data_IF_450062773659
#
_entry.id   IF_450062773659
#
_cell.length_a   1.000
_cell.length_b   1.000
_cell.length_c   1.000
_cell.angle_alpha   90.00
_cell.angle_beta   90.00
_cell.angle_gamma   90.00
#
_symmetry.space_group_name_H-M   'P 1'
#
loop_
_entity.id
_entity.type
_entity.pdbx_description
1 polymer ?
#
# COMPACT_ATOMS: atom_id res chain seq x y z
N UNK A 1 -10.86 9.62 -19.56
CA UNK A 1 -10.04 9.07 -20.54
C UNK A 1 -10.01 7.61 -20.19
N UNK A 2 -9.33 6.58 -21.68
CA UNK A 2 -9.36 5.32 -21.05
C UNK A 2 -8.67 4.47 -20.23
N UNK A 3 -7.55 5.82 -19.98
CA UNK A 3 -6.32 4.93 -18.84
C UNK A 3 -7.21 5.11 -17.61
N UNK A 4 -8.11 6.20 -17.05
CA UNK A 4 -8.10 6.12 -15.90
C UNK A 4 -9.79 5.36 -15.47
N UNK A 5 -9.84 4.84 -16.72
CA UNK A 5 -11.07 3.60 -16.29
C UNK A 5 -10.42 2.46 -16.33
N UNK A 6 -9.52 1.68 -16.84
CA UNK A 6 -9.09 0.50 -16.81
C UNK A 6 -7.89 0.84 -15.24
N UNK A 7 -7.73 1.60 -14.66
CA UNK A 7 -7.41 1.07 -13.09
C UNK A 7 -8.95 1.64 -12.32
N UNK A 8 -9.64 1.84 -12.96
CA UNK A 8 -11.30 2.27 -12.21
C UNK A 8 -11.61 0.96 -11.80
N UNK A 9 -11.09 0.22 -12.82
CA UNK A 9 -11.69 -1.43 -12.82
C UNK A 9 -11.03 -2.49 -11.45
N UNK A 10 -10.27 -1.97 -11.08
CA UNK A 10 -9.72 -2.75 -10.12
C UNK A 10 -10.13 -1.98 -8.72
N UNK A 11 -11.37 -1.68 -8.78
CA UNK A 11 -11.83 -1.90 -7.47
C UNK A 11 -11.40 -2.95 -6.37
N UNK A 12 -10.31 -2.99 -5.48
CA UNK A 12 -9.87 -3.42 -4.92
C UNK A 12 -10.70 -3.42 -3.34
N UNK A 13 -11.85 -4.28 -3.39
CA UNK A 13 -12.45 -4.54 -2.23
C UNK A 13 -11.67 -5.43 -1.40
N UNK A 14 -11.46 -5.28 -0.12
CA UNK A 14 -11.00 -5.74 0.78
C UNK A 14 -11.71 -6.99 1.09
N UNK A 15 -12.06 -8.65 1.05
CA UNK A 15 -12.79 -9.07 1.55
C UNK A 15 -13.07 -9.31 3.09
N UNK A 16 -12.02 -9.13 3.51
CA UNK A 16 -12.19 -9.12 4.96
C UNK A 16 -12.21 -7.77 5.55
N UNK A 17 -12.01 -6.88 4.82
CA UNK A 17 -12.41 -5.59 5.77
C UNK A 17 -13.63 -4.97 5.98
N UNK A 18 -13.80 -5.26 7.51
CA UNK A 18 -14.27 -5.20 8.32
C UNK A 18 -15.20 -3.54 9.10
N UNK A 19 -15.91 -3.35 8.92
CA UNK A 19 -16.22 -2.01 9.47
C UNK A 19 -16.35 -2.67 11.42
N UNK A 20 -16.16 -2.28 12.19
CA UNK A 20 -16.01 -2.47 13.68
C UNK A 20 -17.26 -2.42 14.37
N UNK A 21 -17.61 -1.00 14.40
CA UNK A 21 -18.82 -0.78 14.35
C UNK A 21 -20.18 -2.02 14.43
N UNK A 22 -19.92 -3.01 13.49
CA UNK A 22 -20.99 -3.79 12.62
C UNK A 22 -20.63 -4.98 13.19
N UNK A 23 -19.74 -5.26 14.13
CA UNK A 23 -19.26 -6.79 14.69
C UNK A 23 -20.40 -6.46 16.21
N UNK A 24 -21.06 -8.20 15.79
CA UNK A 24 -22.04 -7.92 17.38
C UNK A 24 -21.01 -8.61 18.18
N UNK A 25 -20.23 -7.85 18.62
CA UNK A 25 -19.22 -8.56 19.75
C UNK A 25 -19.01 -7.45 20.41
N UNK A 26 -18.64 -7.62 22.12
CA UNK A 26 -18.16 -6.61 22.83
C UNK A 26 -16.35 -6.14 22.66
N UNK A 27 -16.11 -4.73 22.03
CA UNK A 27 -14.76 -4.61 22.61
C UNK A 27 -14.21 -4.96 23.71
N UNK A 28 -12.92 -5.43 23.86
CA UNK A 28 -12.35 -5.65 25.02
C UNK A 28 -11.25 -5.09 25.07
N UNK A 29 -10.44 -4.68 23.96
CA UNK A 29 -9.10 -3.70 24.02
C UNK A 29 -9.23 -3.30 22.94
N UNK A 30 -8.45 -2.03 22.34
CA UNK A 30 -8.74 -1.34 21.11
C UNK A 30 -7.65 -0.57 21.01
N UNK A 31 -6.74 0.07 20.10
CA UNK A 31 -5.67 0.93 19.18
C UNK A 31 -6.41 1.66 18.22
N UNK A 32 -7.00 2.32 18.67
CA UNK A 32 -7.79 3.24 17.08
C UNK A 32 -7.10 3.44 15.94
N UNK A 33 -7.31 3.30 14.60
CA UNK A 33 -6.07 3.71 13.54
C UNK A 33 -5.70 4.97 14.05
N UNK A 34 -4.26 5.34 13.72
CA UNK A 34 -3.51 6.66 14.37
C UNK A 34 -3.18 7.16 13.50
N UNK A 35 -3.67 6.52 12.01
CA UNK A 35 -3.48 7.51 10.64
C UNK A 35 -4.72 7.62 10.02
N UNK A 36 -5.60 8.82 9.85
CA UNK A 36 -6.69 8.64 8.92
C UNK A 36 -6.39 8.83 7.50
N UNK A 37 -5.38 9.15 6.94
CA UNK A 37 -4.88 9.36 5.50
C UNK A 37 -5.33 8.04 4.56
N UNK A 38 -5.74 8.42 3.61
CA UNK A 38 -6.35 7.51 2.20
C UNK A 38 -5.61 7.73 0.96
N UNK A 39 -4.27 7.82 1.14
CA UNK A 39 -3.09 8.36 -0.20
C UNK A 39 -3.14 6.83 -1.13
N UNK A 40 -2.97 7.27 -2.53
CA UNK A 40 -3.19 5.68 -3.24
C UNK A 40 -1.52 6.19 -4.26
N UNK A 41 -1.54 5.58 -5.15
CA UNK A 41 -0.41 4.94 -5.82
C UNK A 41 -0.31 6.00 -7.35
N UNK A 42 -2.07 6.75 -7.63
CA UNK A 42 -2.17 7.17 -8.62
C UNK A 42 -2.14 8.41 -8.72
N UNK A 43 -2.46 9.17 -10.11
CA UNK A 43 -2.91 10.69 -10.15
C UNK A 43 -4.14 11.10 -8.92
N UNK A 44 -3.67 12.09 -7.76
CA UNK A 44 -2.62 13.53 -8.36
C UNK A 44 -1.32 12.86 -7.79
N UNK A 45 -1.38 11.88 -6.81
CA UNK A 45 0.09 11.86 -6.16
C UNK A 45 0.89 11.35 -6.96
N UNK A 46 1.08 10.54 -8.03
CA UNK A 46 2.40 10.80 -8.94
C UNK A 46 2.55 11.57 -9.95
N UNK A 47 1.98 12.80 -10.01
CA UNK A 47 2.19 14.01 -10.98
C UNK A 47 3.37 14.40 -11.29
N UNK A 48 4.39 14.22 -10.10
CA UNK A 48 5.90 14.54 -10.03
C UNK A 48 6.63 13.25 -10.48
N UNK A 49 6.25 12.33 -10.73
CA UNK A 49 7.31 11.16 -11.13
C UNK A 49 7.06 10.88 -12.47
N UNK A 50 8.58 10.04 -13.11
CA UNK A 50 8.66 9.75 -14.00
C UNK A 50 8.17 9.69 -15.29
N UNK A 51 7.66 9.91 -16.50
CA UNK A 51 7.14 9.53 -17.59
C UNK A 51 7.55 8.25 -18.11
N UNK A 52 6.59 7.60 -18.60
CA UNK A 52 7.12 6.55 -19.56
C UNK A 52 6.08 5.78 -20.44
N UNK A 53 6.34 4.56 -21.05
CA UNK A 53 4.97 4.31 -21.55
C UNK A 53 4.46 3.27 -20.48
N UNK A 54 2.61 3.56 -19.88
CA UNK A 54 2.33 2.55 -19.13
C UNK A 54 1.70 1.85 -19.68
N UNK A 55 1.43 0.80 -19.13
CA UNK A 55 0.98 -0.88 -19.63
C UNK A 55 -0.98 -0.26 -19.20
N UNK A 56 -1.75 -0.59 -20.10
CA UNK A 56 -2.81 -0.07 -20.01
C UNK A 56 -3.72 -1.67 -19.39
N UNK A 57 -3.16 -2.36 -19.00
CA UNK A 57 -3.73 -3.68 -18.53
C UNK A 57 -3.87 -4.48 -19.47
N UNK A 58 -4.04 -4.60 -21.07
CA UNK A 58 -4.41 -5.21 -21.89
C UNK A 58 -3.53 -5.42 -23.09
N UNK A 59 -3.88 -4.54 -24.47
CA UNK A 59 -2.68 -4.99 -25.20
C UNK A 59 -2.09 -3.50 -25.90
N UNK A 60 -2.08 -2.36 -24.84
CA UNK A 60 -1.77 -1.11 -25.63
C UNK A 60 -0.34 -0.40 -24.27
N UNK A 61 -0.34 0.45 -24.70
CA UNK A 61 0.43 1.58 -23.53
C UNK A 61 -0.07 3.25 -23.59
N UNK A 62 0.46 3.83 -23.25
CA UNK A 62 -0.21 5.13 -22.80
C UNK A 62 1.14 5.99 -22.22
N UNK A 63 1.49 7.45 -23.10
CA UNK A 63 2.40 7.96 -22.07
C UNK A 63 1.56 8.57 -21.05
N UNK A 64 2.55 8.49 -19.29
CA UNK A 64 1.80 8.64 -18.09
C UNK A 64 2.76 8.88 -17.17
N UNK A 65 2.67 9.30 -15.73
CA UNK A 65 3.38 9.24 -14.36
C UNK A 65 3.61 7.85 -14.19
N UNK A 66 4.12 7.47 -13.81
CA UNK A 66 4.95 6.35 -13.42
C UNK A 66 3.91 5.95 -12.26
N UNK A 67 3.28 5.04 -11.72
CA UNK A 67 2.70 4.56 -10.39
C UNK A 67 4.03 4.80 -9.11
N UNK A 68 3.37 5.58 -8.01
CA UNK A 68 4.40 5.72 -6.81
C UNK A 68 4.92 4.51 -6.36
N UNK A 69 4.07 3.29 -6.16
CA UNK A 69 4.84 1.90 -5.81
C UNK A 69 4.30 2.03 -3.75
N UNK A 70 3.41 0.37 -3.94
CA UNK A 70 3.36 0.62 -2.83
C UNK A 70 3.63 0.84 -1.23
N UNK A 71 5.17 0.70 -1.30
CA UNK A 71 6.27 0.17 -0.89
C UNK A 71 6.42 1.72 -0.07
N UNK A 72 6.68 2.95 -1.60
CA UNK A 72 6.50 4.26 -1.22
C UNK A 72 5.39 5.24 -0.19
N UNK A 73 4.42 4.53 -0.89
CA UNK A 73 2.95 4.93 -0.09
C UNK A 73 2.52 4.27 1.69
N UNK A 74 3.63 3.24 2.09
CA UNK A 74 3.64 2.79 3.20
C UNK A 74 4.66 3.76 3.68
N UNK A 75 5.98 4.24 3.29
CA UNK A 75 6.90 4.68 3.77
C UNK A 75 6.06 6.59 4.11
N UNK A 76 5.34 6.48 3.12
CA UNK A 76 4.66 8.20 2.78
C UNK A 76 3.52 7.99 4.50
N UNK A 77 2.77 7.15 4.42
CA UNK A 77 1.83 6.70 5.46
C UNK A 77 2.43 7.03 6.86
N UNK A 78 3.73 6.05 6.88
CA UNK A 78 4.10 6.21 8.24
C UNK A 78 5.06 7.90 8.45
N UNK A 79 5.52 8.29 7.86
CA UNK A 79 6.29 9.85 8.06
C UNK A 79 4.92 10.82 8.05
N UNK A 80 3.42 10.70 7.52
CA UNK A 80 2.33 11.29 7.64
C UNK A 80 2.41 11.08 9.24
N UNK A 81 2.38 10.57 9.63
CA UNK A 81 2.11 10.08 11.55
C UNK A 81 3.66 10.21 12.50
N UNK A 82 4.85 10.27 11.85
CA UNK A 82 5.86 10.79 12.50
C UNK A 82 6.05 11.88 12.38
N UNK A 83 6.19 12.82 11.68
CA UNK A 83 6.37 14.09 10.98
C UNK A 83 7.74 14.65 10.86
N UNK A 84 8.24 13.73 10.45
CA UNK A 84 10.29 13.58 10.34
C UNK A 84 10.41 15.60 9.30
N UNK A 85 11.26 16.28 9.99
CA UNK A 85 11.55 17.23 8.74
C UNK A 85 11.87 16.76 7.85
N UNK A 86 12.01 17.24 6.76
CA UNK A 86 11.76 16.65 5.43
C UNK A 86 11.65 17.33 4.12
N UNK A 87 11.60 17.23 3.27
CA UNK A 87 11.95 17.86 1.66
C UNK A 87 11.67 17.33 0.77
N UNK A 88 10.50 17.52 0.12
CA UNK A 88 9.74 17.12 -1.36
C UNK A 88 10.58 17.62 -2.27
N UNK A 89 10.59 16.55 -3.42
CA UNK A 89 11.58 17.00 -4.84
C UNK A 89 10.55 17.27 -6.22
N UNK A 90 10.68 18.22 -6.77
CA UNK A 90 9.41 18.80 -7.91
C UNK A 90 10.42 17.61 -9.16
N UNK A 91 9.59 17.03 -9.96
CA UNK A 91 9.98 16.44 -11.47
C UNK A 91 10.87 17.34 -11.76
N UNK A 92 11.26 19.01 -11.37
CA UNK A 92 11.83 19.85 -12.39
C UNK A 92 13.61 19.85 -11.50
N UNK A 93 13.50 19.13 -10.00
CA UNK A 93 14.67 19.21 -9.00
C UNK A 93 14.29 20.51 -7.91
N UNK A 94 13.17 20.78 -7.89
CA UNK A 94 12.80 21.65 -7.27
C UNK A 94 12.50 21.60 -6.02
N UNK A 95 12.85 21.89 -4.50
CA UNK A 95 12.73 21.29 -3.41
C UNK A 95 11.53 22.20 -2.71
N UNK A 96 11.04 21.39 -2.31
CA UNK A 96 9.80 21.80 -0.92
C UNK A 96 9.70 21.39 0.16
N UNK A 97 9.74 22.21 1.51
CA UNK A 97 9.74 21.68 2.79
C UNK A 97 8.12 21.51 2.98
N UNK A 98 8.40 20.07 3.56
CA UNK A 98 6.68 19.64 3.58
C UNK A 98 6.40 20.12 5.08
N UNK A 99 5.58 20.83 4.88
CA UNK A 99 4.17 21.09 5.94
C UNK A 99 3.47 19.96 6.19
N UNK A 100 3.66 19.13 7.45
CA UNK A 100 3.05 17.79 7.79
C UNK A 100 1.37 17.84 8.06
N UNK A 101 1.30 19.79 8.65
CA UNK A 101 -0.26 20.18 9.16
C UNK A 101 -0.64 20.03 7.96
N UNK A 102 -0.15 20.91 7.15
CA UNK A 102 -0.75 21.15 5.66
C UNK A 102 -1.24 20.03 5.11
N UNK A 103 -0.36 19.01 4.66
CA UNK A 103 -0.70 18.16 3.76
C UNK A 103 -1.43 16.89 4.06
N UNK A 104 -1.67 16.59 5.91
CA UNK A 104 -2.07 15.96 6.23
C UNK A 104 -3.96 16.46 6.80
N UNK A 105 -3.94 17.89 6.51
CA UNK A 105 -5.42 18.31 6.62
C UNK A 105 -6.56 17.48 6.14
N UNK A 106 -6.37 17.14 4.65
CA UNK A 106 -7.51 16.53 3.83
C UNK A 106 -6.80 14.84 3.69
N UNK A 107 -8.04 14.10 4.42
CA UNK A 107 -7.31 12.92 4.46
C UNK A 107 -6.93 12.01 3.14
N UNK A 108 -7.67 12.44 2.15
CA UNK A 108 -7.70 12.43 0.16
C UNK A 108 -6.96 13.43 -0.46
N UNK A 109 -6.18 13.26 -1.00
CA UNK A 109 -6.18 14.73 -2.21
C UNK A 109 -6.45 14.63 -3.25
N UNK A 110 -7.09 15.04 -3.97
CA UNK A 110 -7.99 14.60 -5.42
C UNK A 110 -7.22 16.19 -6.25
N UNK A 111 -7.58 16.00 -7.71
CA UNK A 111 -7.82 17.13 -8.53
C UNK A 111 -8.34 18.56 -8.53
N UNK A 112 -9.30 18.14 -7.49
CA UNK A 112 -9.86 19.47 -6.48
C UNK A 112 -9.45 20.30 -4.86
N UNK A 113 -8.20 19.49 -5.10
CA UNK A 113 -7.10 20.00 -3.70
C UNK A 113 -6.94 21.01 -4.47
N UNK A 114 -6.19 22.20 -3.47
CA UNK A 114 -5.25 23.17 -3.87
C UNK A 114 -4.08 23.08 -5.00
N UNK A 115 -3.92 23.14 -5.72
CA UNK A 115 -2.33 23.36 -6.35
C UNK A 115 -1.19 23.06 -5.37
N UNK A 116 -1.25 24.08 -4.52
CA UNK A 116 0.16 24.04 -3.82
C UNK A 116 0.11 22.45 -2.96
N UNK A 117 -1.42 21.92 -2.18
CA UNK A 117 -1.59 20.29 -1.55
C UNK A 117 -1.26 19.64 -2.82
N UNK A 118 -1.68 19.56 -4.15
CA UNK A 118 -1.16 18.76 -4.77
C UNK A 118 0.13 18.50 -5.10
N UNK A 119 1.15 19.49 -5.18
CA UNK A 119 2.39 19.29 -5.45
C UNK A 119 2.93 18.74 -4.26
N UNK A 120 3.12 19.66 -3.00
CA UNK A 120 3.61 18.86 -2.16
C UNK A 120 3.36 17.47 -1.87
N UNK A 121 2.32 17.04 -2.13
CA UNK A 121 2.15 15.48 -1.82
C UNK A 121 3.07 14.62 -2.98
N UNK A 122 2.86 14.95 -4.30
CA UNK A 122 3.48 14.75 -5.28
C UNK A 122 4.79 14.48 -5.00
N UNK A 123 5.28 15.63 -4.69
CA UNK A 123 7.02 16.09 -3.99
C UNK A 123 7.57 15.36 -3.24
N UNK A 124 6.35 15.25 -2.16
CA UNK A 124 7.14 14.08 -1.10
C UNK A 124 7.07 13.06 -1.81
N UNK A 125 5.89 12.16 -2.16
CA UNK A 125 5.90 10.97 -2.92
C UNK A 125 7.74 10.39 -3.62
N UNK A 126 7.58 11.71 -4.89
CA UNK A 126 8.70 11.84 -5.77
C UNK A 126 10.12 11.43 -4.88
N UNK A 127 10.06 12.59 -3.94
CA UNK A 127 11.41 12.16 -3.15
C UNK A 127 11.79 10.64 -2.25
N UNK A 128 10.69 9.80 -1.68
CA UNK A 128 10.65 8.74 -1.38
C UNK A 128 11.05 7.87 -2.50
N UNK A 129 10.52 8.09 -3.31
CA UNK A 129 10.77 7.17 -4.41
C UNK A 129 12.73 7.07 -4.64
N UNK A 130 12.88 8.73 -4.89
CA UNK A 130 13.78 8.50 -4.86
C UNK A 130 15.12 7.73 -3.97
N UNK A 131 14.89 8.36 -3.05
CA UNK A 131 15.30 7.30 -1.64
C UNK A 131 15.45 6.33 -1.66
N UNK A 132 14.03 5.55 -1.34
CA UNK A 132 14.32 4.30 -1.85
C UNK A 132 14.58 3.53 -2.60
N UNK A 133 15.55 4.33 -3.56
CA UNK A 133 16.05 3.49 -4.78
C UNK A 133 14.41 2.89 -6.07
N UNK A 134 13.31 3.07 -5.79
CA UNK A 134 12.78 2.99 -7.01
C UNK A 134 12.74 2.75 -8.06
N UNK A 135 12.09 1.90 -8.54
CA UNK A 135 12.12 1.54 -10.14
C UNK A 135 11.10 0.99 -10.93
N UNK A 136 10.70 1.53 -11.76
CA UNK A 136 9.55 0.75 -12.80
C UNK A 136 9.63 -0.71 -12.90
N UNK A 137 8.64 -1.44 -12.96
CA UNK A 137 8.34 -2.57 -13.85
C UNK A 137 8.15 -2.93 -14.68
N UNK A 138 8.62 -3.68 -15.49
CA UNK A 138 7.91 -3.66 -17.30
C UNK A 138 7.47 -5.06 -17.01
N UNK A 139 6.17 -5.32 -18.37
CA UNK A 139 5.42 -6.04 -18.55
C UNK A 139 5.97 -6.50 -20.01
N UNK A 140 5.83 -7.32 -20.47
CA UNK A 140 5.88 -7.61 -22.24
C UNK A 140 4.75 -8.24 -22.47
N UNK A 141 4.28 -7.45 -23.25
CA UNK A 141 2.41 -8.13 -23.86
C UNK A 141 2.80 -8.11 -25.11
N UNK A 142 1.90 -9.02 -25.58
CA UNK A 142 1.41 -9.29 -27.53
C UNK A 142 0.40 -8.23 -27.85
N UNK A 143 0.88 -7.42 -28.61
CA UNK A 143 -0.28 -6.71 -29.44
C UNK A 143 0.19 -7.54 -31.05
N UNK A 144 -0.99 -6.91 -31.72
CA UNK A 144 -0.70 -7.09 -33.71
C UNK A 144 -0.19 -5.87 -34.50
N UNK A 145 0.29 -5.81 -35.58
CA UNK A 145 0.21 -4.95 -36.21
C UNK A 145 -0.58 -5.20 -37.51
N UNK A 146 -0.15 -4.13 -38.27
CA UNK A 146 -1.38 -3.83 -39.41
C UNK A 146 -2.22 -5.28 -40.27
N UNK A 147 -1.01 -6.13 -40.62
CA UNK A 147 -0.85 -7.43 -40.97
C UNK A 147 -1.44 -8.15 -40.29
N UNK A 148 -1.86 -8.50 -38.76
CA UNK A 148 -2.28 -9.31 -37.64
C UNK A 148 -1.05 -9.85 -37.72
N UNK A 149 0.00 -9.67 -37.82
CA UNK A 149 1.05 -10.56 -37.22
C UNK A 149 1.67 -10.49 -35.55
N UNK A 150 1.56 -11.01 -34.83
CA UNK A 150 1.77 -10.62 -32.89
C UNK A 150 3.28 -10.14 -32.97
N UNK A 151 2.92 -9.13 -32.40
CA UNK A 151 4.18 -7.95 -32.08
C UNK A 151 4.71 -8.08 -30.45
N UNK A 152 5.61 -8.30 -29.83
CA UNK A 152 6.03 -8.33 -28.73
C UNK A 152 6.23 -6.54 -28.20
N UNK A 153 5.09 -5.89 -27.41
CA UNK A 153 5.86 -4.62 -26.38
C UNK A 153 6.11 -4.67 -25.03
N UNK A 154 6.61 -3.95 -25.07
CA UNK A 154 6.91 -3.60 -23.50
C UNK A 154 6.40 -2.36 -22.96
N UNK A 155 5.47 -2.40 -21.77
CA UNK A 155 4.82 -1.31 -20.83
C UNK A 155 5.42 -1.44 -19.46
N UNK A 156 5.28 -0.05 -18.59
CA UNK A 156 5.46 -0.14 -17.35
C UNK A 156 4.31 -0.61 -16.87
N UNK A 157 4.06 -1.58 -15.59
CA UNK A 157 3.16 -2.02 -15.36
C UNK A 157 2.84 -1.86 -13.61
N UNK A 158 4.06 -1.58 -12.81
CA UNK A 158 3.81 -1.27 -11.64
C UNK A 158 5.35 -0.70 -11.64
N UNK A 159 5.36 0.10 -9.96
CA UNK A 159 6.62 0.00 -9.51
C UNK A 159 6.98 -1.02 -8.10
N UNK A 160 8.45 -1.03 -8.48
CA UNK A 160 8.67 -1.68 -7.00
C UNK A 160 9.85 -1.06 -6.39
N UNK A 161 9.73 -0.94 -5.15
CA UNK A 161 9.78 -0.26 -3.74
C UNK A 161 11.05 -1.49 -3.15
N UNK A 162 12.70 -1.57 -3.48
CA UNK A 162 13.45 -2.11 -2.97
C UNK A 162 13.54 -1.97 -1.21
N UNK A 163 13.34 -3.21 -0.42
CA UNK A 163 13.18 -3.38 0.94
C UNK A 163 14.75 -2.93 1.31
N UNK A 164 15.82 -2.87 1.16
CA UNK A 164 17.02 -2.58 1.34
C UNK A 164 16.92 -0.56 1.20
N UNK A 165 16.87 -0.49 0.13
CA UNK A 165 16.19 0.79 -0.24
C UNK A 165 15.66 1.69 0.78
N UNK A 166 14.76 0.79 1.06
CA UNK A 166 13.04 1.19 2.06
C UNK A 166 13.78 1.80 3.12
N UNK A 167 14.33 0.16 3.82
CA UNK A 167 14.89 0.44 5.54
C UNK A 167 16.11 0.98 5.42
N UNK A 168 17.60 1.39 4.93
CA UNK A 168 17.96 2.41 4.81
C UNK A 168 17.44 3.95 4.61
N UNK A 169 16.65 4.17 3.94
CA UNK A 169 15.76 5.38 3.98
C UNK A 169 15.13 5.57 5.70
N UNK A 170 14.48 4.66 5.79
CA UNK A 170 13.86 4.85 7.20
C UNK A 170 15.18 5.14 8.23
N UNK A 171 16.07 4.32 8.34
CA UNK A 171 16.62 4.83 9.54
C UNK A 171 17.24 5.91 9.37
N UNK A 172 17.38 6.77 8.57
CA UNK A 172 17.80 8.14 8.31
C UNK A 172 17.38 9.03 9.02
N UNK A 173 15.75 8.61 8.81
CA UNK A 173 14.73 9.52 9.46
C UNK A 173 14.06 9.21 10.55
N UNK A 174 14.55 7.56 11.10
CA UNK A 174 13.68 6.83 12.69
C UNK A 174 14.56 6.42 12.95
N UNK A 175 14.30 6.29 14.40
CA UNK A 175 14.60 4.84 15.31
C UNK A 175 13.50 3.99 14.91
N UNK A 176 14.04 2.29 14.91
CA UNK A 176 12.81 1.39 15.35
C UNK A 176 13.17 0.41 16.17
N UNK A 177 13.07 -0.16 16.52
CA UNK A 177 13.21 -1.27 17.93
C UNK A 177 13.97 -2.83 17.04
N UNK A 178 13.50 -3.63 16.13
CA UNK A 178 14.00 -4.28 15.07
C UNK A 178 13.12 -4.81 13.72
N UNK A 179 13.88 -5.90 12.89
CA UNK A 179 12.89 -6.27 11.72
C UNK A 179 12.87 -7.79 12.20
N UNK A 180 12.05 -8.30 12.18
CA UNK A 180 11.46 -9.51 12.39
C UNK A 180 9.86 -10.07 11.15
N UNK A 181 9.84 -11.22 11.51
CA UNK A 181 8.56 -12.08 10.78
C UNK A 181 7.70 -11.34 11.43
N UNK A 182 6.22 -11.31 11.02
CA UNK A 182 4.94 -10.98 11.69
C UNK A 182 4.79 -11.61 13.22
N UNK A 183 5.03 -10.54 14.28
CA UNK A 183 5.09 -10.81 15.69
C UNK A 183 3.24 -10.42 15.81
N UNK A 184 2.78 -10.85 16.49
CA UNK A 184 1.34 -10.29 16.97
C UNK A 184 0.92 -9.55 18.16
N UNK A 185 2.17 -10.21 18.89
CA UNK A 185 2.47 -9.86 20.16
C UNK A 185 3.42 -7.95 20.40
N UNK A 186 4.64 -8.33 19.81
CA UNK A 186 5.41 -6.71 19.50
C UNK A 186 4.40 -5.61 18.33
N UNK A 187 3.42 -6.39 17.49
CA UNK A 187 2.88 -5.56 16.93
C UNK A 187 1.66 -5.04 18.15
N UNK A 188 0.99 -5.40 18.82
CA UNK A 188 0.20 -4.76 20.06
C UNK A 188 1.06 -3.77 20.96
N UNK A 189 1.96 -4.16 21.15
CA UNK A 189 2.46 -3.57 22.28
C UNK A 189 3.23 -2.07 21.44
N UNK A 190 3.77 -2.41 20.19
CA UNK A 190 4.23 -1.05 19.44
C UNK A 190 3.19 0.14 18.99
N UNK A 191 1.61 -0.72 18.91
CA UNK A 191 0.67 0.45 18.90
C UNK A 191 0.01 1.00 20.35
N UNK A 192 0.33 0.05 21.31
CA UNK A 192 0.02 0.59 22.51
C UNK A 192 0.65 1.66 23.30
N UNK A 193 2.08 2.04 22.62
CA UNK A 193 2.74 3.38 22.44
C UNK A 193 2.70 3.84 21.65
N UNK A 194 1.69 4.09 20.99
CA UNK A 194 1.44 4.38 19.37
C UNK A 194 2.24 4.97 18.44
N UNK A 195 3.27 4.34 17.93
CA UNK A 195 3.83 3.45 17.17
C UNK A 195 3.68 2.88 16.11
N UNK A 196 3.19 2.91 14.97
CA UNK A 196 2.55 2.08 13.86
C UNK A 196 3.95 1.16 13.47
N UNK A 197 3.34 0.55 12.53
CA UNK A 197 3.97 -0.63 12.55
C UNK A 197 3.90 -0.60 10.30
N UNK A 198 5.58 -0.89 10.14
CA UNK A 198 5.17 -0.75 8.73
C UNK A 198 5.58 -2.51 8.61
N UNK A 199 4.95 -3.23 7.37
CA UNK A 199 4.75 -4.10 7.18
C UNK A 199 5.07 -4.71 5.65
N UNK A 200 5.99 -5.59 5.26
CA UNK A 200 5.83 -5.93 4.10
C UNK A 200 6.41 -7.21 4.12
N UNK A 201 5.29 -7.88 2.78
CA UNK A 201 5.35 -9.24 2.24
C UNK A 201 4.91 -9.83 0.95
N UNK A 202 5.04 -11.08 0.57
CA UNK A 202 4.72 -11.36 -0.72
C UNK A 202 3.61 -11.89 -0.58
N UNK A 203 2.18 -12.32 -1.26
CA UNK A 203 1.15 -12.77 -1.52
C UNK A 203 1.21 -13.69 -2.47
N UNK A 204 -0.07 -14.33 -2.74
CA UNK A 204 -0.07 -15.59 -3.87
C UNK A 204 -1.49 -15.28 -4.67
N UNK A 205 -1.54 -15.23 -5.64
CA UNK A 205 -3.45 -15.89 -6.27
C UNK A 205 -3.47 -16.66 -5.96
N UNK A 206 -5.01 -16.92 -4.93
CA UNK A 206 -6.15 -17.92 -4.73
C UNK A 206 -6.95 -17.81 -6.15
N UNK A 207 -8.14 -18.59 -5.85
CA UNK A 207 -8.76 -19.16 -7.08
C UNK A 207 -10.26 -18.80 -5.89
N UNK A 208 -11.89 -18.65 -6.45
CA UNK A 208 -12.76 -18.62 -5.78
C UNK A 208 -12.90 -19.59 -4.62
N UNK A 209 -12.58 -20.81 -4.61
CA UNK A 209 -12.12 -22.16 -3.56
C UNK A 209 -11.27 -21.61 -3.19
N UNK A 210 -10.28 -20.64 -2.84
CA UNK A 210 -9.21 -20.51 -1.59
C UNK A 210 -7.96 -20.85 -2.06
N UNK A 211 -7.88 -21.72 -3.21
CA UNK A 211 -6.97 -22.79 -3.41
C UNK A 211 -5.95 -22.01 -4.63
N UNK A 212 -4.72 -22.22 -4.62
CA UNK A 212 -3.58 -21.55 -5.22
C UNK A 212 -3.71 -21.53 -6.18
N UNK A 213 -3.79 -20.88 -6.98
CA UNK A 213 -3.78 -20.54 -8.62
C UNK A 213 -2.07 -20.45 -9.14
N UNK A 214 -1.36 -21.79 -8.96
CA UNK A 214 0.25 -21.62 -9.69
C UNK A 214 0.07 -21.45 -11.25
N UNK A 215 0.04 -20.37 -11.48
CA UNK A 215 0.64 -20.10 -12.95
C UNK A 215 2.21 -20.45 -13.24
N UNK A 216 2.56 -19.40 -11.94
CA UNK A 216 4.52 -19.73 -11.86
C UNK A 216 4.94 -19.49 -10.17
N UNK A 217 5.33 -19.84 -9.93
CA UNK A 217 5.35 -19.99 -8.34
C UNK A 217 6.38 -18.64 -7.82
N UNK A 218 7.37 -18.80 -9.08
CA UNK A 218 8.28 -17.96 -8.91
C UNK A 218 8.37 -16.44 -9.63
N UNK A 219 7.50 -16.40 -10.75
CA UNK A 219 6.90 -15.24 -11.13
C UNK A 219 5.54 -14.54 -10.58
N UNK A 220 4.87 -15.20 -9.97
CA UNK A 220 3.45 -14.40 -9.68
C UNK A 220 3.33 -14.30 -7.83
N UNK A 221 4.61 -13.79 -7.40
CA UNK A 221 4.65 -13.70 -5.86
C UNK A 221 4.15 -11.92 -6.17
N UNK A 222 2.90 -11.58 -5.86
CA UNK A 222 2.88 -9.87 -5.67
C UNK A 222 3.60 -9.54 -4.35
N UNK A 223 4.53 -9.05 -4.06
CA UNK A 223 4.99 -7.98 -3.39
C UNK A 223 4.66 -6.55 -2.98
N UNK A 224 3.94 -6.42 -1.68
CA UNK A 224 3.33 -5.80 -1.37
C UNK A 224 3.86 -5.05 0.00
N UNK A 225 4.12 -3.52 0.20
CA UNK A 225 4.11 -2.86 2.05
C UNK A 225 2.80 -1.96 2.49
N UNK A 226 3.13 -1.80 3.64
CA UNK A 226 1.42 -1.20 4.15
C UNK A 226 1.38 -0.87 5.48
N UNK A 227 0.73 -0.62 6.56
CA UNK A 227 0.61 0.06 6.99
C UNK A 227 0.14 -0.87 8.05
N UNK A 228 0.03 -1.28 9.08
CA UNK A 228 -0.71 -1.17 10.40
C UNK A 228 -0.67 0.04 11.42
N UNK A 229 -1.16 0.37 11.83
CA UNK A 229 -1.81 1.52 12.48
C UNK A 229 -3.00 1.28 13.78
N UNK A 230 -3.78 0.21 14.07
CA UNK A 230 -4.51 -0.03 14.84
C UNK A 230 -4.48 -1.29 15.08
N UNK A 231 -5.40 -1.83 16.13
CA UNK A 231 -5.90 -3.08 16.64
C UNK A 231 -7.27 -2.66 17.47
N UNK A 232 -8.11 -3.88 17.40
CA UNK A 232 -9.56 -4.14 17.97
C UNK A 232 -9.52 -5.79 18.19
N UNK A 233 -9.31 -6.03 19.84
CA UNK A 233 -9.75 -6.98 20.14
C UNK A 233 -11.26 -7.70 20.77
N UNK A 234 -12.10 -8.57 20.25
CA UNK A 234 -13.37 -8.62 20.47
C UNK A 234 -13.71 -9.71 21.29
N UNK A 235 -14.79 -9.94 21.88
CA UNK A 235 -15.18 -11.17 22.35
C UNK A 235 -16.65 -11.32 22.55
N UNK A 236 -17.25 -12.33 21.55
CA UNK A 236 -18.49 -12.65 21.74
C UNK A 236 -19.01 -13.24 23.30
N UNK A 237 -20.31 -12.82 23.72
CA UNK A 237 -20.84 -13.62 24.29
C UNK A 237 -20.75 -15.16 24.87
N UNK A 238 -21.08 -15.92 23.58
CA UNK A 238 -20.79 -17.49 23.29
C UNK A 238 -19.91 -18.01 23.18
N UNK A 239 -18.59 -17.08 23.21
CA UNK A 239 -17.24 -17.96 22.88
C UNK A 239 -16.26 -17.56 23.86
N UNK A 240 -15.57 -18.59 24.61
CA UNK A 240 -14.39 -18.04 25.47
C UNK A 240 -13.21 -17.25 24.92
N UNK A 241 -12.93 -17.29 23.14
CA UNK A 241 -12.12 -16.82 22.76
C UNK A 241 -12.46 -15.44 22.31
N UNK A 242 -11.37 -14.73 22.06
CA UNK A 242 -11.52 -13.64 22.03
C UNK A 242 -10.66 -13.33 20.09
N UNK A 243 -11.35 -12.14 19.49
CA UNK A 243 -11.13 -12.36 18.14
C UNK A 243 -10.48 -10.84 18.01
N UNK A 244 -8.75 -10.91 17.08
CA UNK A 244 -8.24 -10.02 16.88
C UNK A 244 -8.30 -9.28 15.75
N UNK A 245 -8.45 -7.86 15.64
CA UNK A 245 -8.57 -7.13 14.00
C UNK A 245 -7.64 -6.15 13.74
N UNK A 246 -6.78 -5.82 12.67
CA UNK A 246 -6.15 -5.07 12.49
C UNK A 246 -6.27 -4.46 11.64
N UNK A 247 -6.18 -2.87 12.42
CA UNK A 247 -6.26 -1.56 11.18
C UNK A 247 -5.38 -1.78 10.83
N UNK A 248 -5.52 -1.54 8.89
CA UNK A 248 -4.79 -1.80 7.69
C UNK A 248 -4.66 -0.61 6.98
N UNK A 249 -3.53 0.36 6.69
CA UNK A 249 -3.84 1.32 5.53
C UNK A 249 -2.89 0.30 4.39
N UNK A 250 -3.15 0.28 3.38
CA UNK A 250 -3.21 -0.46 1.87
C UNK A 250 -2.39 0.34 1.24
N UNK A 251 -2.39 1.55 1.07
CA UNK A 251 -1.83 2.67 0.24
C UNK A 251 -3.16 2.43 -1.47
N UNK A 252 -3.96 2.00 -0.69
CA UNK A 252 -4.62 2.04 -2.66
C UNK A 252 -6.20 2.39 -2.23
N UNK A 253 -5.83 3.91 -1.37
CA UNK A 253 -6.98 4.91 -1.32
C UNK A 253 -7.97 4.03 -0.56
N UNK A 254 -9.41 4.87 -1.24
CA UNK A 254 -10.44 4.95 -0.32
C UNK A 254 -10.87 3.30 -0.51
N UNK A 255 -11.83 2.67 0.67
CA UNK A 255 -12.13 1.34 0.83
C UNK A 255 -10.50 0.62 1.32
N UNK A 256 -9.57 0.72 1.25
CA UNK A 256 -8.29 0.03 1.81
C UNK A 256 -7.65 0.71 2.94
N UNK A 257 -7.64 1.70 3.52
CA UNK A 257 -7.45 2.76 4.33
C UNK A 257 -8.46 2.63 5.71
N UNK A 258 -7.76 2.70 6.73
CA UNK A 258 -8.98 2.23 8.29
C UNK A 258 -9.66 1.15 8.20
N UNK A 259 -9.13 0.11 7.62
CA UNK A 259 -10.18 -1.01 7.21
C UNK A 259 -9.63 -1.84 8.31
N UNK A 260 -10.08 -2.80 9.22
CA UNK A 260 -10.55 -3.52 9.59
C UNK A 260 -10.37 -4.88 9.46
N UNK A 261 -9.15 -6.05 9.46
CA UNK A 261 -8.85 -7.25 8.95
C UNK A 261 -8.60 -8.72 9.96
N UNK A 262 -9.72 -9.23 9.97
CA UNK A 262 -9.69 -10.28 11.28
C UNK A 262 -8.34 -10.95 11.03
N UNK A 263 -7.76 -10.89 12.06
CA UNK A 263 -6.79 -12.06 11.94
C UNK A 263 -6.51 -13.28 12.23
N UNK A 264 -6.28 -14.07 11.24
CA UNK A 264 -6.77 -15.77 11.26
C UNK A 264 -5.78 -16.53 12.37
N UNK A 265 -6.15 -17.29 13.39
CA UNK A 265 -5.61 -17.51 14.76
C UNK A 265 -4.47 -16.91 15.15
N UNK A 266 -4.42 -15.53 15.42
CA UNK A 266 -3.95 -14.60 15.75
C UNK A 266 -2.46 -14.73 15.30
N UNK A 267 -1.93 -14.88 13.98
CA UNK A 267 -0.57 -15.48 13.79
C UNK A 267 -0.14 -14.29 12.57
N UNK A 268 -1.64 -14.26 11.70
CA UNK A 268 -0.78 -13.18 10.51
C UNK A 268 -1.96 -11.92 9.98
N UNK A 269 -1.57 -11.00 9.46
CA UNK A 269 -2.35 -9.58 9.09
C UNK A 269 -2.46 -10.39 7.64
N UNK A 270 -3.36 -11.87 7.06
CA UNK A 270 -4.04 -11.53 6.06
C UNK A 270 -4.91 -10.85 5.09
N UNK A 271 -4.58 -10.15 4.32
CA UNK A 271 -4.98 -9.10 3.57
C UNK A 271 -5.59 -10.07 2.60
N UNK A 272 -6.76 -9.96 2.22
CA UNK A 272 -7.61 -10.75 0.99
C UNK A 272 -7.93 -9.86 -0.23
N UNK A 273 -7.60 -9.85 -1.25
CA UNK A 273 -8.30 -8.22 -2.27
C UNK A 273 -8.72 -9.15 -3.60
N UNK A 274 -10.03 -8.70 -3.92
CA UNK A 274 -10.53 -8.77 -5.27
C UNK A 274 -9.90 -8.25 -6.26
N UNK A 275 -9.33 -8.73 -7.64
CA UNK A 275 -9.19 -7.95 -8.66
C UNK A 275 -10.06 -8.82 -9.33
N UNK A 276 -11.06 -7.19 -10.05
CA UNK A 276 -12.07 -7.20 -10.77
C UNK A 276 -11.68 -7.32 -12.41
N UNK A 277 -11.02 -8.52 -12.55
CA UNK A 277 -11.30 -9.68 -13.95
C UNK A 277 -12.04 -10.39 -14.17
N UNK A 278 -12.68 -11.27 -14.58
CA UNK A 278 -13.55 -12.06 -15.28
C UNK A 278 -13.07 -13.46 -14.77
N UNK A 279 -11.50 -13.46 -14.44
CA UNK A 279 -10.91 -14.75 -13.24
C UNK A 279 -11.29 -13.39 -12.05
N UNK A 280 -11.21 -14.15 -11.14
CA UNK A 280 -11.19 -13.69 -9.89
C UNK A 280 -10.16 -14.07 -9.17
N UNK A 281 -8.78 -13.46 -9.13
CA UNK A 281 -7.67 -13.69 -8.82
C UNK A 281 -7.92 -12.52 -7.15
N UNK A 282 -7.86 -13.72 -6.30
CA UNK A 282 -7.74 -13.32 -5.05
C UNK A 282 -5.63 -13.14 -4.32
N UNK A 283 -5.75 -12.25 -4.04
CA UNK A 283 -4.45 -12.55 -3.45
C UNK A 283 -4.38 -12.30 -2.11
N UNK A 284 -3.57 -13.61 -1.61
CA UNK A 284 -3.52 -13.60 0.09
C UNK A 284 -1.88 -13.01 0.10
N UNK A 285 -1.94 -12.05 1.17
CA UNK A 285 -0.47 -11.43 1.60
C UNK A 285 0.02 -12.27 2.88
N UNK A 286 0.58 -13.02 2.46
CA UNK A 286 0.82 -14.16 3.76
C UNK A 286 2.28 -14.94 4.45
N UNK A 287 2.82 -14.67 3.02
CA UNK A 287 4.11 -15.33 2.76
C UNK A 287 5.46 -14.25 3.18
N UNK A 288 6.09 -14.82 3.53
CA UNK A 288 7.58 -13.74 4.06
C UNK A 288 6.99 -12.85 4.62
N UNK A 289 6.31 -12.42 5.55
CA UNK A 289 5.97 -11.19 6.14
C UNK A 289 6.93 -10.71 6.99
N UNK A 290 7.43 -9.28 6.69
CA UNK A 290 8.40 -8.66 7.45
C UNK A 290 8.30 -7.35 8.08
N UNK A 291 8.07 -6.89 9.15
CA UNK A 291 7.53 -6.29 10.29
C UNK A 291 8.61 -5.52 11.00
N UNK A 292 8.50 -4.16 10.93
CA UNK A 292 9.14 -2.97 10.92
C UNK A 292 8.78 -2.58 12.64
N UNK A 293 8.80 -2.38 13.39
CA UNK A 293 8.08 -2.09 15.01
C UNK A 293 8.81 -1.06 15.86
N UNK A 294 8.23 -0.37 16.50
CA UNK A 294 8.67 0.50 17.55
C UNK A 294 9.08 1.54 16.79
N UNK A 295 8.60 2.75 15.88
CA UNK A 295 9.01 3.45 14.66
C UNK A 295 8.97 4.62 15.72
N UNK A 296 9.64 5.32 15.70
CA UNK A 296 9.93 6.33 16.15
C UNK A 296 10.58 7.43 15.45
N UNK A 297 10.32 8.78 15.80
CA UNK A 297 11.12 9.99 14.89
C UNK A 297 12.36 10.03 15.58
N UNK A 298 13.47 10.40 15.20
CA UNK A 298 14.53 11.04 14.91
C UNK A 298 14.69 12.67 15.61
#
# INVERSE_FOLDING_TARGET
>A
SAASDVYKRQEYNPINGIDISKIPSRIVSMVPPISDIVWHQEAPYNDQMPIGNIWDGHMGTYQGHYLVGCGNIAVATLFSILKPVMVGETAAGRQILIDWDYLTAQKTITYYSSPDLIEMTASLLRAIYNKTRSFPNYVDFNTYDEDNNPIIKRGIASTSTPTEGMLEYLQTMTTYSGSTGFNPELAKQSLQNYNPILLYGNGHYVDNNRLPITKDPYKDKPGHGWIIDGYCTTKKSSSPNSDLYWSVNMGWGKGSSAVYFKANNGINCDVIFHTDTEDVNIVYYTQEQQMIYDIQKK
#
